data_IF_030090907544
#
_entry.id   IF_030090907544
#
_cell.length_a   1.000
_cell.length_b   1.000
_cell.length_c   1.000
_cell.angle_alpha   90.00
_cell.angle_beta   90.00
_cell.angle_gamma   90.00
#
_symmetry.space_group_name_H-M   'P 1'
#
loop_
_entity.id
_entity.type
_entity.pdbx_description
1 polymer ?
#
# COMPACT_ATOMS: atom_id res chain seq x y z
N UNK A 1 -15.49 -37.03 1.82
CA UNK A 1 -14.00 -37.16 2.20
C UNK A 1 -13.18 -36.93 1.23
N UNK A 2 -12.76 -35.33 1.37
CA UNK A 2 -11.98 -34.94 2.10
C UNK A 2 -10.43 -34.83 1.18
N UNK A 3 -9.57 -33.91 1.65
CA UNK A 3 -9.65 -32.43 1.71
C UNK A 3 -7.90 -31.50 1.59
N UNK A 4 -7.87 -30.56 1.12
CA UNK A 4 -6.84 -29.78 1.67
C UNK A 4 -5.64 -29.77 0.41
N UNK A 5 -5.37 -28.30 0.13
CA UNK A 5 -4.19 -28.33 0.46
C UNK A 5 -2.86 -28.52 0.87
N UNK A 6 -1.30 -28.13 0.56
CA UNK A 6 -0.44 -27.55 0.91
C UNK A 6 0.33 -26.30 -0.11
N UNK A 7 0.11 -25.21 0.46
CA UNK A 7 0.71 -24.17 0.43
C UNK A 7 2.03 -24.04 1.73
N UNK A 8 2.98 -24.25 1.44
CA UNK A 8 3.86 -23.14 2.52
C UNK A 8 6.00 -23.59 2.10
N UNK A 9 6.55 -22.92 1.50
CA UNK A 9 7.23 -22.41 2.05
C UNK A 9 8.89 -23.28 2.79
N UNK A 10 10.13 -23.22 2.24
CA UNK A 10 11.25 -22.50 3.24
C UNK A 10 12.41 -22.38 2.22
N UNK A 11 12.86 -20.81 2.27
CA UNK A 11 14.03 -20.25 1.92
C UNK A 11 14.79 -20.81 3.05
N UNK A 12 16.16 -20.97 2.58
CA UNK A 12 17.44 -20.41 3.79
C UNK A 12 18.74 -21.58 3.49
N UNK A 13 19.64 -21.76 3.47
CA UNK A 13 20.73 -21.36 3.97
C UNK A 13 21.95 -21.54 2.74
N UNK A 14 22.70 -20.72 2.28
CA UNK A 14 23.88 -20.87 2.41
C UNK A 14 25.10 -19.55 3.59
N UNK A 15 25.23 -20.20 4.02
CA UNK A 15 26.88 -20.29 4.84
C UNK A 15 26.86 -21.01 5.30
N UNK A 16 28.27 -21.82 5.33
CA UNK A 16 29.05 -22.65 6.26
C UNK A 16 30.33 -23.82 5.82
N UNK A 17 31.65 -23.18 5.88
CA UNK A 17 32.64 -23.66 5.02
C UNK A 17 33.13 -25.28 5.91
N UNK A 18 33.63 -26.27 5.02
CA UNK A 18 34.73 -27.12 5.73
C UNK A 18 34.43 -28.16 6.48
N UNK A 19 34.53 -29.19 6.31
CA UNK A 19 35.64 -30.10 6.50
C UNK A 19 35.64 -31.59 6.01
N UNK A 20 36.18 -32.60 5.45
CA UNK A 20 36.04 -33.73 4.69
C UNK A 20 36.13 -35.05 5.60
N UNK A 21 35.72 -36.16 4.94
CA UNK A 21 36.64 -37.09 4.92
C UNK A 21 35.71 -38.32 3.65
N UNK A 22 36.85 -38.69 3.29
CA UNK A 22 36.56 -40.26 2.33
C UNK A 22 35.31 -41.13 2.47
N UNK A 23 34.66 -41.35 2.09
CA UNK A 23 34.56 -43.06 1.57
C UNK A 23 33.53 -43.36 0.43
N UNK A 24 33.95 -44.32 -0.94
CA UNK A 24 33.37 -44.78 -1.79
C UNK A 24 32.19 -45.34 -1.16
N UNK A 25 31.22 -45.53 -1.88
CA UNK A 25 29.89 -46.28 -2.44
C UNK A 25 29.18 -46.21 -3.51
N UNK A 26 29.33 -46.76 -4.66
CA UNK A 26 28.48 -46.88 -5.77
C UNK A 26 27.18 -46.99 -5.21
N UNK A 27 26.45 -46.38 -5.13
CA UNK A 27 24.92 -46.85 -5.64
C UNK A 27 24.57 -45.85 -6.68
N UNK A 28 23.52 -46.70 -7.32
CA UNK A 28 22.65 -46.33 -8.75
C UNK A 28 22.34 -44.58 -8.30
N UNK A 29 22.64 -43.94 -9.26
CA UNK A 29 22.27 -42.55 -8.85
C UNK A 29 20.74 -42.99 -9.46
N UNK A 30 19.68 -42.60 -8.73
CA UNK A 30 17.79 -42.76 -8.55
C UNK A 30 17.63 -41.64 -9.16
N UNK A 31 17.67 -41.27 -10.77
CA UNK A 31 17.10 -40.12 -11.70
C UNK A 31 15.87 -39.26 -10.23
N UNK A 32 16.74 -38.77 -9.54
CA UNK A 32 16.07 -37.63 -9.01
C UNK A 32 15.84 -36.29 -10.18
N UNK A 33 14.28 -36.84 -10.51
CA UNK A 33 13.58 -35.45 -10.93
C UNK A 33 13.49 -34.18 -11.06
N UNK A 34 14.74 -33.48 -11.53
CA UNK A 34 15.14 -32.39 -11.35
C UNK A 34 13.93 -31.41 -11.43
N UNK A 35 13.29 -30.90 -10.69
CA UNK A 35 12.42 -30.04 -10.43
C UNK A 35 13.50 -28.38 -10.89
N UNK A 36 13.06 -28.66 -12.11
CA UNK A 36 13.84 -27.76 -13.00
C UNK A 36 13.55 -26.37 -12.24
N UNK A 37 14.38 -25.52 -11.15
CA UNK A 37 14.69 -24.62 -10.19
C UNK A 37 14.79 -23.38 -12.23
N UNK A 38 13.78 -23.26 -12.74
CA UNK A 38 13.79 -21.74 -13.25
C UNK A 38 13.96 -20.43 -12.36
N UNK A 39 15.09 -19.80 -12.62
CA UNK A 39 15.38 -18.39 -11.64
C UNK A 39 13.91 -17.73 -11.86
N UNK A 40 13.87 -17.59 -10.90
CA UNK A 40 12.14 -16.71 -10.72
C UNK A 40 12.84 -15.18 -10.86
N UNK A 41 12.36 -15.31 -12.33
CA UNK A 41 11.95 -13.91 -12.90
C UNK A 41 11.02 -12.61 -11.97
N UNK A 42 11.66 -11.38 -12.20
CA UNK A 42 11.16 -11.14 -11.38
C UNK A 42 11.43 -9.59 -12.24
N UNK A 43 10.21 -8.79 -12.45
CA UNK A 43 10.05 -7.38 -13.17
C UNK A 43 9.76 -6.18 -11.72
N UNK A 44 10.97 -5.31 -12.05
CA UNK A 44 10.60 -3.96 -11.32
C UNK A 44 9.45 -2.78 -11.44
N UNK A 45 8.44 -2.68 -11.40
CA UNK A 45 7.70 -1.87 -12.12
C UNK A 45 7.94 -0.37 -11.42
N UNK A 46 8.63 -0.47 -10.85
CA UNK A 46 10.03 1.27 -10.57
C UNK A 46 10.90 1.05 -11.70
N UNK A 47 11.29 0.54 -12.59
CA UNK A 47 11.93 0.66 -13.57
C UNK A 47 11.90 1.40 -14.41
N UNK A 48 12.32 2.80 -14.55
CA UNK A 48 11.93 4.02 -15.41
C UNK A 48 12.59 3.60 -16.87
N UNK A 49 13.11 2.26 -17.26
CA UNK A 49 14.09 2.48 -18.38
C UNK A 49 15.70 2.68 -18.51
N UNK A 50 16.41 2.60 -19.36
CA UNK A 50 16.01 2.50 -20.50
C UNK A 50 14.91 0.90 -21.17
N UNK A 51 14.38 0.64 -22.06
CA UNK A 51 13.74 -0.37 -22.32
C UNK A 51 14.25 -0.63 -24.24
N UNK A 52 13.98 -1.33 -24.26
CA UNK A 52 13.96 -2.80 -23.53
C UNK A 52 15.42 -3.16 -23.22
N UNK A 53 14.80 -4.28 -22.23
CA UNK A 53 15.89 -4.69 -20.94
C UNK A 53 16.26 -5.83 -21.06
N UNK A 54 17.28 -6.98 -20.59
CA UNK A 54 17.40 -8.01 -20.47
C UNK A 54 16.91 -8.68 -19.21
N UNK A 55 15.70 -9.73 -19.09
CA UNK A 55 15.21 -10.01 -18.40
C UNK A 55 16.34 -11.22 -17.47
N UNK A 56 16.63 -11.77 -18.85
CA UNK A 56 17.63 -12.99 -18.15
C UNK A 56 17.17 -14.40 -20.13
N UNK A 57 17.72 -15.14 -19.69
CA UNK A 57 17.84 -16.66 -20.75
C UNK A 57 17.23 -17.71 -20.08
N UNK A 58 16.39 -18.07 -21.10
CA UNK A 58 16.06 -19.91 -21.18
C UNK A 58 16.98 -20.73 -22.19
N UNK A 59 17.80 -21.47 -21.23
CA UNK A 59 18.25 -22.25 -21.97
C UNK A 59 17.40 -23.96 -21.61
N UNK A 60 17.90 -24.80 -23.10
CA UNK A 60 17.32 -26.18 -22.95
C UNK A 60 18.77 -26.73 -23.44
N UNK A 61 18.91 -27.72 -22.82
CA UNK A 61 20.12 -28.95 -22.81
C UNK A 61 19.99 -29.46 -25.05
N UNK A 62 19.06 -29.21 -25.44
CA UNK A 62 18.93 -29.37 -26.81
C UNK A 62 19.45 -29.07 -27.97
N UNK A 63 20.49 -29.07 -28.33
CA UNK A 63 21.22 -27.99 -29.80
C UNK A 63 20.19 -27.70 -30.67
N UNK A 64 19.85 -26.55 -31.46
CA UNK A 64 19.09 -26.12 -32.53
C UNK A 64 17.52 -25.96 -31.94
N UNK A 65 17.17 -25.44 -30.95
CA UNK A 65 16.04 -25.06 -30.57
C UNK A 65 15.32 -23.71 -31.27
N UNK A 66 13.81 -23.47 -31.49
CA UNK A 66 13.42 -22.23 -31.27
C UNK A 66 12.28 -22.47 -30.14
N UNK A 67 12.42 -20.82 -29.76
CA UNK A 67 12.18 -20.34 -28.46
C UNK A 67 10.65 -19.44 -28.67
N UNK A 68 9.61 -19.64 -27.84
CA UNK A 68 8.64 -19.11 -27.86
C UNK A 68 8.02 -19.10 -26.66
N UNK A 69 7.12 -17.88 -26.21
CA UNK A 69 6.58 -17.74 -25.23
C UNK A 69 4.73 -17.01 -25.35
N UNK A 70 4.15 -17.26 -24.79
CA UNK A 70 2.48 -16.99 -24.78
C UNK A 70 1.88 -16.53 -23.31
N UNK A 71 1.36 -15.85 -23.36
CA UNK A 71 0.36 -15.56 -22.29
C UNK A 71 -0.19 -14.44 -21.81
N UNK A 72 0.04 -13.87 -20.22
CA UNK A 72 0.03 -12.73 -19.85
C UNK A 72 1.33 -11.55 -20.47
N UNK A 73 1.66 -10.56 -20.70
CA UNK A 73 2.84 -9.99 -21.21
C UNK A 73 3.26 -10.20 -22.42
N UNK A 74 2.68 -10.87 -23.31
CA UNK A 74 2.74 -11.36 -24.69
C UNK A 74 1.71 -11.48 -25.40
N UNK A 75 0.48 -12.11 -25.83
CA UNK A 75 -0.28 -12.09 -26.64
C UNK A 75 -1.72 -11.83 -26.10
N UNK A 76 -1.57 -12.18 -24.37
CA UNK A 76 -2.67 -11.65 -23.38
C UNK A 76 -2.58 -10.36 -22.71
N UNK A 77 -3.45 -10.03 -22.25
CA UNK A 77 -3.51 -8.70 -21.24
C UNK A 77 -2.04 -8.95 -20.08
N UNK A 78 -1.63 -8.15 -19.35
CA UNK A 78 -1.26 -7.07 -19.99
C UNK A 78 0.16 -7.40 -21.47
N UNK A 79 -0.58 -6.86 -22.61
CA UNK A 79 0.08 -7.30 -24.28
C UNK A 79 1.45 -6.38 -24.29
N UNK A 80 2.07 -6.73 -25.07
CA UNK A 80 3.32 -6.39 -25.59
C UNK A 80 4.35 -5.65 -24.39
N UNK A 81 4.30 -6.83 -23.08
CA UNK A 81 5.05 -6.11 -22.27
C UNK A 81 6.56 -7.13 -22.04
N UNK A 82 6.64 -8.04 -22.94
CA UNK A 82 7.69 -9.02 -23.08
C UNK A 82 8.21 -9.67 -23.99
N UNK A 83 9.46 -9.75 -24.52
CA UNK A 83 9.48 -10.43 -26.10
C UNK A 83 10.47 -11.56 -25.69
N UNK A 84 10.48 -12.72 -26.21
CA UNK A 84 11.64 -13.68 -26.21
C UNK A 84 12.66 -13.56 -27.91
N UNK A 85 13.80 -13.91 -27.50
CA UNK A 85 14.56 -14.32 -29.31
C UNK A 85 14.45 -15.50 -29.22
N UNK A 86 13.90 -16.12 -30.33
CA UNK A 86 13.60 -17.28 -30.43
C UNK A 86 14.61 -17.99 -30.85
N UNK A 87 15.71 -17.19 -31.33
CA UNK A 87 17.25 -18.30 -31.32
C UNK A 87 17.68 -18.14 -30.05
N UNK A 88 18.09 -17.62 -29.56
CA UNK A 88 19.11 -17.53 -28.03
C UNK A 88 18.15 -17.43 -26.97
N UNK A 89 17.38 -17.44 -26.62
CA UNK A 89 15.90 -17.70 -25.67
C UNK A 89 15.97 -16.60 -24.52
N UNK A 90 16.93 -15.36 -24.82
CA UNK A 90 16.88 -14.47 -24.37
C UNK A 90 15.81 -13.49 -23.77
N UNK A 91 15.12 -13.64 -22.84
CA UNK A 91 14.19 -12.11 -22.64
C UNK A 91 14.26 -11.27 -22.47
N UNK A 92 13.69 -10.40 -23.28
CA UNK A 92 13.30 -8.53 -22.80
C UNK A 92 12.39 -8.22 -22.02
N UNK A 93 11.86 -7.09 -21.22
CA UNK A 93 11.03 -6.07 -21.22
C UNK A 93 11.30 -5.13 -21.89
N UNK A 94 9.85 -5.01 -22.49
CA UNK A 94 9.57 -4.00 -23.51
C UNK A 94 9.15 -2.79 -22.76
N UNK A 95 8.44 -2.71 -21.55
CA UNK A 95 7.89 -1.31 -21.16
C UNK A 95 7.32 -2.02 -19.77
N UNK A 96 7.40 -1.03 -18.95
CA UNK A 96 6.80 -1.43 -17.80
C UNK A 96 5.30 -1.68 -17.49
N UNK A 97 4.88 -2.54 -15.94
CA UNK A 97 3.81 -2.82 -15.66
C UNK A 97 3.47 -2.64 -14.26
N UNK A 98 1.93 -2.55 -14.29
CA UNK A 98 1.87 -1.88 -13.06
C UNK A 98 1.25 -3.10 -11.95
N UNK A 99 2.13 -3.18 -10.97
CA UNK A 99 1.92 -4.25 -9.89
C UNK A 99 0.47 -4.18 -9.31
N UNK A 100 -0.46 -2.81 -8.83
CA UNK A 100 -1.36 -2.81 -8.57
C UNK A 100 -2.56 -3.17 -9.70
N UNK A 101 -1.89 -3.36 -10.93
CA UNK A 101 -3.05 -3.92 -11.95
C UNK A 101 -2.59 -5.83 -12.27
N UNK A 102 -0.79 -6.20 -11.81
CA UNK A 102 -0.92 -7.06 -11.94
C UNK A 102 0.59 -7.64 -11.37
N UNK A 103 0.09 -8.11 -9.97
CA UNK A 103 1.34 -8.39 -9.08
C UNK A 103 1.90 -10.02 -10.05
N UNK A 104 1.80 -10.61 -10.93
CA UNK A 104 2.21 -11.59 -11.82
C UNK A 104 1.73 -11.84 -12.76
N UNK A 105 2.60 -12.01 -13.68
CA UNK A 105 2.50 -12.40 -14.97
C UNK A 105 2.73 -13.95 -15.47
N UNK A 106 1.36 -14.82 -15.72
CA UNK A 106 1.53 -16.20 -15.85
C UNK A 106 1.81 -16.27 -18.32
N UNK A 107 2.67 -17.31 -17.81
CA UNK A 107 2.85 -17.26 -19.17
C UNK A 107 3.57 -18.51 -19.00
N UNK A 108 3.42 -19.08 -20.81
CA UNK A 108 3.53 -20.69 -21.39
C UNK A 108 4.97 -20.83 -22.04
N UNK A 109 6.05 -20.76 -21.90
CA UNK A 109 7.12 -21.20 -22.68
C UNK A 109 7.26 -22.82 -23.73
N UNK A 110 7.84 -22.36 -24.75
CA UNK A 110 7.41 -24.00 -25.88
C UNK A 110 8.79 -23.42 -26.03
N UNK A 111 9.74 -24.75 -26.70
CA UNK A 111 10.80 -24.93 -27.48
C UNK A 111 10.39 -25.80 -28.65
N UNK A 112 10.68 -25.45 -29.62
CA UNK A 112 10.60 -26.55 -30.58
C UNK A 112 11.84 -26.91 -31.39
N UNK A 113 11.64 -28.25 -31.91
CA UNK A 113 13.02 -28.69 -33.22
C UNK A 113 12.92 -27.63 -34.08
N UNK A 114 14.08 -27.04 -34.67
CA UNK A 114 14.53 -26.50 -35.66
C UNK A 114 14.09 -26.63 -36.77
N UNK A 115 14.53 -28.30 -37.29
CA UNK A 115 14.69 -28.97 -38.33
C UNK A 115 13.42 -29.34 -38.53
N UNK A 116 12.57 -30.20 -37.00
CA UNK A 116 11.13 -30.75 -37.54
C UNK A 116 10.21 -30.72 -37.18
N UNK A 117 10.43 -29.11 -36.60
CA UNK A 117 9.33 -28.43 -35.72
C UNK A 117 8.14 -28.81 -35.11
N UNK A 118 8.98 -30.09 -34.31
CA UNK A 118 7.91 -30.69 -33.38
C UNK A 118 8.58 -29.99 -31.84
N UNK A 119 7.42 -29.92 -31.20
CA UNK A 119 7.15 -29.66 -29.59
C UNK A 119 8.23 -30.57 -28.99
N UNK A 120 9.51 -29.90 -28.39
CA UNK A 120 10.52 -30.36 -27.45
C UNK A 120 10.00 -30.27 -25.73
N UNK A 121 9.77 -29.10 -25.36
CA UNK A 121 9.06 -28.96 -24.45
C UNK A 121 8.41 -27.85 -23.79
N UNK A 122 7.59 -27.68 -23.26
CA UNK A 122 6.60 -27.01 -22.83
C UNK A 122 7.05 -26.69 -21.05
N UNK A 123 7.00 -25.40 -20.79
CA UNK A 123 6.53 -24.81 -19.40
C UNK A 123 6.00 -23.48 -18.94
N UNK A 124 5.12 -23.70 -17.70
CA UNK A 124 4.91 -22.83 -16.94
C UNK A 124 5.64 -22.04 -16.47
N UNK A 125 5.29 -20.77 -16.85
CA UNK A 125 6.59 -19.38 -16.03
C UNK A 125 5.52 -18.29 -15.27
N UNK A 126 5.71 -18.42 -14.19
CA UNK A 126 5.15 -16.99 -13.31
C UNK A 126 6.57 -16.27 -13.64
N UNK A 127 6.08 -14.55 -14.31
CA UNK A 127 7.21 -13.89 -13.09
C UNK A 127 6.36 -12.56 -12.50
N UNK A 128 6.81 -12.82 -11.44
CA UNK A 128 6.36 -11.78 -10.44
C UNK A 128 6.90 -10.42 -10.76
N UNK A 129 6.06 -9.32 -10.61
CA UNK A 129 6.21 -7.95 -10.53
C UNK A 129 6.16 -7.58 -8.85
N UNK A 130 7.22 -6.60 -9.00
CA UNK A 130 8.12 -6.36 -7.54
C UNK A 130 7.06 -4.69 -7.86
N UNK A 131 6.83 -4.39 -6.29
CA UNK A 131 6.03 -3.55 -5.58
C UNK A 131 7.15 -2.29 -6.06
N UNK A 132 6.74 -1.37 -6.21
CA UNK A 132 7.17 0.09 -5.77
C UNK A 132 6.45 0.96 -5.19
N UNK A 133 7.32 2.05 -4.32
CA UNK A 133 6.25 3.14 -3.57
C UNK A 133 5.58 4.47 -4.32
N UNK A 134 4.59 4.15 -5.56
CA UNK A 134 4.66 5.13 -6.39
C UNK A 134 3.22 5.77 -6.54
N UNK A 135 2.44 4.86 -5.47
CA UNK A 135 0.98 5.45 -5.46
C UNK A 135 0.98 6.17 -3.25
N UNK A 136 0.73 7.89 -3.42
CA UNK A 136 0.24 8.13 -2.10
C UNK A 136 -0.30 8.14 -1.39
N UNK A 137 -0.99 8.12 -0.21
CA UNK A 137 -1.36 8.02 0.76
C UNK A 137 -2.62 9.03 0.01
N UNK A 138 -3.95 8.45 -0.01
CA UNK A 138 -4.91 9.67 0.29
C UNK A 138 -5.89 9.03 0.64
N UNK A 139 -6.58 10.43 1.28
CA UNK A 139 -7.90 10.90 2.42
C UNK A 139 -9.41 10.30 0.96
N UNK A 140 -9.87 10.18 1.99
CA UNK A 140 -11.37 9.42 1.15
C UNK A 140 -12.29 11.12 0.95
N UNK A 141 -11.72 12.30 1.94
CA UNK A 141 -12.20 13.27 1.61
C UNK A 141 -11.36 14.50 1.95
N UNK A 142 -11.30 15.51 0.67
CA UNK A 142 -10.33 16.51 0.76
C UNK A 142 -10.63 17.38 2.10
N UNK A 143 -12.04 17.60 2.31
CA UNK A 143 -12.51 17.99 3.59
C UNK A 143 -13.04 17.31 4.51
N UNK A 144 -13.35 17.27 5.67
CA UNK A 144 -13.94 16.64 6.51
C UNK A 144 -14.98 17.80 7.13
N UNK A 145 -15.69 17.32 7.67
CA UNK A 145 -16.36 18.61 8.84
C UNK A 145 -17.29 17.75 10.11
N UNK A 146 -17.23 17.99 11.04
CA UNK A 146 -17.15 17.60 11.88
C UNK A 146 -18.24 18.68 13.05
N UNK A 147 -19.23 18.09 14.08
CA UNK A 147 -19.76 19.26 14.66
C UNK A 147 -19.77 18.46 16.27
N UNK A 148 -19.30 19.46 17.38
CA UNK A 148 -19.29 18.79 18.93
C UNK A 148 -19.79 19.90 20.09
N UNK A 149 -20.28 19.35 20.81
CA UNK A 149 -20.83 20.66 21.96
C UNK A 149 -19.53 20.84 22.85
N UNK A 150 -19.55 22.18 23.13
CA UNK A 150 -18.55 22.43 23.84
C UNK A 150 -18.48 21.91 25.49
N UNK A 151 -19.85 20.99 25.73
CA UNK A 151 -19.79 20.52 27.16
C UNK A 151 -19.53 19.02 27.10
N UNK A 152 -18.86 18.93 25.41
CA UNK A 152 -18.20 17.59 25.54
C UNK A 152 -16.86 16.96 26.66
N UNK A 153 -16.88 16.05 26.82
CA UNK A 153 -15.99 15.44 27.75
C UNK A 153 -14.67 15.58 27.04
N UNK A 154 -13.47 15.50 27.28
CA UNK A 154 -12.27 15.47 26.82
C UNK A 154 -11.75 13.82 26.82
N UNK A 155 -11.36 13.42 25.60
CA UNK A 155 -11.11 12.06 24.53
C UNK A 155 -12.63 11.34 24.20
N UNK A 156 -13.35 12.66 24.41
CA UNK A 156 -14.76 12.08 23.43
C UNK A 156 -14.34 12.28 21.88
N UNK A 157 -14.92 11.36 20.95
CA UNK A 157 -14.23 11.22 19.88
C UNK A 157 -15.12 12.43 19.02
N UNK A 158 -14.47 12.87 18.61
CA UNK A 158 -14.89 14.11 17.49
C UNK A 158 -15.59 13.66 15.68
N UNK A 159 -14.73 12.98 15.56
CA UNK A 159 -15.03 11.93 13.96
C UNK A 159 -14.20 11.65 13.71
N UNK A 160 -14.14 10.75 12.50
CA UNK A 160 -13.13 9.99 12.02
C UNK A 160 -12.60 10.17 10.95
N UNK A 161 -11.45 10.02 10.35
CA UNK A 161 -10.84 10.17 8.83
C UNK A 161 -9.98 8.50 8.51
N UNK A 162 -9.97 9.00 7.02
CA UNK A 162 -9.33 7.90 6.80
C UNK A 162 -8.89 8.41 5.44
N UNK A 163 -7.34 7.32 5.53
CA UNK A 163 -6.51 7.48 4.52
C UNK A 163 -5.96 6.47 3.86
N UNK A 164 -5.95 6.28 2.57
CA UNK A 164 -5.73 4.60 1.99
C UNK A 164 -4.47 4.83 1.33
N UNK A 165 -3.19 3.88 0.88
CA UNK A 165 -2.28 3.84 0.03
C UNK A 165 -2.62 2.69 -1.00
N UNK A 166 -2.50 3.17 -2.54
CA UNK A 166 -2.70 2.03 -3.17
C UNK A 166 -1.54 0.92 -3.46
N UNK A 167 -0.74 0.79 -3.16
CA UNK A 167 0.88 0.44 -3.14
C UNK A 167 0.58 -1.31 -2.26
N UNK A 168 0.60 -2.63 -3.03
CA UNK A 168 0.12 -3.63 -2.69
C UNK A 168 1.23 -3.94 -1.60
N UNK A 169 2.03 -3.69 -1.07
CA UNK A 169 3.01 -4.43 -0.07
C UNK A 169 3.30 -3.50 0.92
N UNK A 170 2.78 -4.29 2.27
CA UNK A 170 2.79 -3.59 3.38
C UNK A 170 4.31 -2.79 4.01
N UNK A 171 5.04 -2.83 3.15
CA UNK A 171 6.53 -1.76 2.84
C UNK A 171 5.77 -0.40 2.83
N UNK A 172 4.95 -0.11 1.86
CA UNK A 172 4.90 1.05 0.99
C UNK A 172 3.02 1.77 1.69
N UNK A 173 2.13 0.65 1.63
CA UNK A 173 0.80 1.09 1.50
C UNK A 173 0.76 1.44 3.07
N UNK A 174 1.27 1.14 4.43
CA UNK A 174 1.57 1.56 5.61
C UNK A 174 1.29 3.40 5.70
N UNK A 175 0.14 3.61 6.28
CA UNK A 175 -0.32 5.15 6.33
C UNK A 175 0.20 5.77 7.91
N UNK A 176 0.64 6.72 7.75
CA UNK A 176 0.88 7.32 8.99
C UNK A 176 -0.17 8.85 9.39
N UNK A 177 -1.04 8.80 10.24
CA UNK A 177 -1.62 10.20 10.07
C UNK A 177 -1.08 11.37 10.89
N UNK A 178 -0.95 12.47 10.90
CA UNK A 178 -0.69 13.40 11.80
C UNK A 178 -1.11 14.56 11.65
N UNK A 179 -1.16 15.12 12.79
CA UNK A 179 -2.05 16.51 13.14
C UNK A 179 -0.68 18.06 12.35
N UNK A 180 -0.84 18.67 11.59
CA UNK A 180 -0.01 19.54 11.17
C UNK A 180 -0.55 21.05 11.64
N UNK A 181 -1.58 21.56 11.51
CA UNK A 181 -1.99 22.68 12.61
C UNK A 181 -2.93 22.61 12.74
N UNK A 182 -3.48 23.57 13.79
CA UNK A 182 -4.55 23.53 14.42
C UNK A 182 -5.00 25.23 14.62
N UNK A 183 -5.80 25.82 13.30
CA UNK A 183 -6.18 27.24 14.11
C UNK A 183 -7.81 27.42 13.77
N UNK A 184 -7.63 28.47 15.10
CA UNK A 184 -7.30 29.08 15.90
C UNK A 184 -6.26 28.35 17.04
N UNK A 185 -4.97 28.85 16.96
CA UNK A 185 -4.23 28.55 18.26
C UNK A 185 -4.67 28.01 19.17
N UNK A 186 -5.04 27.06 19.73
CA UNK A 186 -5.14 26.81 20.99
C UNK A 186 -4.25 26.92 22.14
N UNK A 187 -4.81 27.52 23.38
CA UNK A 187 -3.81 27.50 24.42
C UNK A 187 -3.82 26.63 25.73
N UNK A 188 -5.09 25.81 25.88
CA UNK A 188 -5.45 24.53 27.22
C UNK A 188 -6.29 23.87 25.90
N UNK A 189 -6.31 23.53 24.96
CA UNK A 189 -6.70 22.39 23.68
C UNK A 189 -5.96 21.44 23.22
N UNK A 190 -5.97 20.32 23.14
CA UNK A 190 -5.29 19.81 22.20
C UNK A 190 -5.78 18.31 21.25
N UNK A 191 -6.25 18.70 19.73
CA UNK A 191 -6.43 17.51 18.99
C UNK A 191 -5.58 16.66 18.77
N UNK A 192 -5.80 15.02 18.86
CA UNK A 192 -4.78 14.51 19.09
C UNK A 192 -5.66 12.82 18.34
N UNK A 193 -4.76 11.82 17.68
CA UNK A 193 -5.38 10.84 17.27
C UNK A 193 -5.37 9.53 18.49
N UNK A 194 -6.92 9.34 18.79
CA UNK A 194 -6.74 8.42 20.19
C UNK A 194 -6.94 7.00 19.56
N UNK A 195 -7.19 6.50 18.12
CA UNK A 195 -6.73 5.52 17.88
C UNK A 195 -6.23 5.36 16.09
N UNK A 196 -5.49 4.89 15.55
CA UNK A 196 -4.95 4.92 14.45
C UNK A 196 -5.23 3.09 14.14
N UNK A 197 -6.15 2.44 13.21
CA UNK A 197 -5.57 1.35 12.54
C UNK A 197 -5.11 0.60 11.48
N UNK A 198 -4.75 -0.15 11.23
CA UNK A 198 -4.22 -0.34 9.88
C UNK A 198 -4.37 -0.02 8.50
N UNK A 199 -5.57 0.51 8.73
CA UNK A 199 -6.52 0.60 7.32
C UNK A 199 -5.96 2.21 7.03
N UNK A 200 -5.33 2.88 7.65
CA UNK A 200 -5.37 4.50 8.08
C UNK A 200 -6.57 5.46 8.24
N UNK A 201 -7.83 4.62 9.11
CA UNK A 201 -8.85 5.09 9.96
C UNK A 201 -8.07 5.52 11.37
N UNK A 202 -8.23 7.23 11.36
CA UNK A 202 -7.91 7.57 12.17
C UNK A 202 -9.20 8.13 13.03
N UNK A 203 -9.25 8.52 14.36
CA UNK A 203 -10.35 8.64 15.40
C UNK A 203 -9.41 9.98 15.95
N UNK A 204 -10.52 11.25 15.91
CA UNK A 204 -10.01 12.61 16.56
C UNK A 204 -10.60 12.11 17.90
N UNK A 205 -9.80 12.67 18.65
CA UNK A 205 -10.22 13.33 19.86
C UNK A 205 -9.58 14.80 20.90
N UNK A 206 -10.03 15.23 21.80
CA UNK A 206 -9.51 16.07 22.37
C UNK A 206 -9.15 16.24 23.54
N UNK A 207 -8.46 16.87 23.97
CA UNK A 207 -7.75 17.22 25.38
C UNK A 207 -8.00 18.69 25.86
N UNK A 208 -8.30 18.93 27.06
CA UNK A 208 -9.03 20.10 27.83
C UNK A 208 -10.14 20.70 27.72
N UNK A 209 -10.81 21.56 27.48
CA UNK A 209 -12.17 22.38 27.57
C UNK A 209 -12.19 22.78 26.09
N UNK A 210 -13.37 22.66 26.09
CA UNK A 210 -14.50 23.63 24.57
C UNK A 210 -14.31 24.57 24.66
N UNK A 211 -15.02 25.20 24.58
CA UNK A 211 -15.42 26.74 24.39
C UNK A 211 -15.83 27.63 23.26
N UNK A 212 -17.32 27.69 23.19
CA UNK A 212 -17.97 27.96 22.03
C UNK A 212 -17.21 29.64 21.98
N UNK A 213 -17.01 30.77 22.99
CA UNK A 213 -16.92 31.86 23.09
C UNK A 213 -15.46 32.29 23.02
N UNK A 214 -14.61 31.20 23.18
CA UNK A 214 -12.86 31.65 22.88
C UNK A 214 -13.00 31.15 21.67
N UNK A 215 -13.44 30.03 20.88
CA UNK A 215 -13.72 29.03 19.76
C UNK A 215 -14.70 28.71 18.90
N UNK A 216 -15.52 29.44 18.05
CA UNK A 216 -16.92 28.78 17.53
C UNK A 216 -16.35 27.40 16.53
N UNK A 217 -14.97 27.61 15.82
CA UNK A 217 -14.47 26.89 15.26
C UNK A 217 -13.33 26.12 14.89
N UNK A 218 -12.37 24.94 15.04
CA UNK A 218 -11.25 24.78 14.53
C UNK A 218 -11.33 24.24 13.37
N UNK A 219 -10.06 24.61 12.05
CA UNK A 219 -9.23 24.31 11.16
C UNK A 219 -8.32 23.59 11.48
N UNK A 220 -8.14 22.28 11.20
CA UNK A 220 -7.20 21.27 11.60
C UNK A 220 -6.74 20.47 10.35
N UNK A 221 -5.59 21.34 9.53
CA UNK A 221 -4.90 20.36 8.66
C UNK A 221 -4.31 18.88 9.17
N UNK A 222 -4.44 17.90 8.85
CA UNK A 222 -3.79 16.48 9.06
C UNK A 222 -3.09 16.33 7.62
N UNK A 223 -1.56 15.73 8.05
CA UNK A 223 -0.82 14.75 6.78
C UNK A 223 -1.12 13.70 6.50
N UNK A 224 -1.16 12.75 5.69
CA UNK A 224 -1.03 11.18 5.73
C UNK A 224 -0.07 10.61 5.02
N UNK A 225 1.06 10.17 5.22
CA UNK A 225 2.32 10.01 5.08
C UNK A 225 2.61 7.87 4.93
N UNK A 226 3.17 7.30 3.39
CA UNK A 226 3.77 6.24 3.87
C UNK A 226 4.64 5.67 4.48
N UNK A 227 5.68 5.09 4.37
CA UNK A 227 6.44 4.27 4.79
C UNK A 227 7.57 3.96 3.39
N UNK A 228 7.39 5.03 2.15
CA UNK A 228 8.51 4.36 1.10
C UNK A 228 10.03 4.54 1.28
N UNK A 229 10.68 4.27 0.59
CA UNK A 229 11.97 5.10 0.93
C UNK A 229 12.35 6.15 0.41
N UNK A 230 11.77 6.99 -0.71
CA UNK A 230 11.40 8.62 -0.78
C UNK A 230 10.06 8.36 -0.38
N UNK A 231 9.12 8.94 0.42
CA UNK A 231 8.55 8.84 1.52
C UNK A 231 7.33 9.66 0.44
N UNK A 232 6.10 9.89 0.52
CA UNK A 232 5.23 10.34 -0.13
C UNK A 232 3.76 10.85 0.83
N UNK A 233 3.23 12.10 0.67
CA UNK A 233 2.26 12.33 1.35
C UNK A 233 0.90 13.49 0.76
N UNK A 234 -0.16 13.44 1.60
CA UNK A 234 -0.67 14.22 1.22
C UNK A 234 -1.46 15.04 2.56
N UNK A 235 -2.45 15.60 2.02
CA UNK A 235 -3.33 16.25 3.37
C UNK A 235 -4.97 16.25 2.84
N UNK A 236 -5.48 16.60 4.41
CA UNK A 236 -7.10 17.09 4.03
C UNK A 236 -7.12 18.06 5.38
N UNK A 237 -8.44 18.85 4.97
CA UNK A 237 -8.81 19.90 6.14
C UNK A 237 -9.83 19.14 6.77
N UNK A 238 -9.61 19.32 8.23
CA UNK A 238 -11.06 18.95 9.07
C UNK A 238 -11.56 20.62 9.78
N UNK A 239 -12.99 20.84 9.69
CA UNK A 239 -13.28 21.44 10.18
C UNK A 239 -14.29 20.93 11.43
N UNK A 240 -14.07 21.66 12.77
CA UNK A 240 -14.85 21.23 13.66
C UNK A 240 -15.60 22.45 13.96
N UNK A 241 -16.96 21.90 14.32
CA UNK A 241 -17.76 23.07 14.66
C UNK A 241 -18.03 23.04 16.22
N UNK A 242 -18.07 23.79 17.10
CA UNK A 242 -18.02 23.79 18.13
C UNK A 242 -19.86 24.29 18.51
N UNK A 243 -20.60 23.47 18.99
CA UNK A 243 -22.10 23.64 19.06
C UNK A 243 -21.96 24.65 20.78
N UNK A 244 -22.69 26.12 20.91
CA UNK A 244 -23.08 26.04 21.88
C UNK A 244 -23.83 25.56 22.92
N UNK A 245 -23.89 25.45 24.30
CA UNK A 245 -24.93 24.21 24.98
C UNK A 245 -25.20 25.64 26.09
N UNK A 246 -26.63 26.27 25.70
CA UNK A 246 -26.67 26.96 26.50
C UNK A 246 -26.78 26.84 27.97
N UNK A 247 -26.08 27.18 28.69
CA UNK A 247 -25.87 27.05 29.85
C UNK A 247 -24.98 28.72 31.13
N UNK A 248 -25.23 29.76 29.94
CA UNK A 248 -25.26 31.15 30.28
C UNK A 248 -26.72 31.45 31.37
N UNK A 249 -26.10 31.51 31.87
CA UNK A 249 -27.31 31.90 33.52
C UNK A 249 -27.69 33.52 32.68
N UNK A 250 -28.69 34.11 32.83
CA UNK A 250 -28.85 35.35 32.33
C UNK A 250 -28.31 36.20 33.47
N UNK A 251 -27.43 37.11 33.35
CA UNK A 251 -26.55 37.30 33.76
C UNK A 251 -27.25 39.14 33.46
N UNK A 252 -28.14 39.62 34.47
CA UNK A 252 -28.50 40.94 34.76
C UNK A 252 -27.64 42.05 34.77
N UNK A 253 -26.87 42.74 33.85
CA UNK A 253 -25.84 43.63 33.71
C UNK A 253 -26.58 45.17 33.92
N UNK A 254 -27.45 45.80 34.55
CA UNK A 254 -28.20 46.83 35.11
C UNK A 254 -28.59 46.97 35.85
N UNK A 255 -28.30 47.02 37.05
CA UNK A 255 -29.25 47.86 38.36
C UNK A 255 -29.50 49.09 38.37
N UNK A 256 -30.36 49.69 37.05
CA UNK A 256 -31.35 50.77 37.33
C UNK A 256 -33.20 50.12 36.53
N UNK A 257 -33.36 49.64 38.11
CA UNK A 257 -35.25 49.72 37.88
C UNK A 257 -35.61 51.36 38.39
N UNK A 258 -35.99 51.82 37.25
CA UNK A 258 -36.31 53.25 37.64
C UNK A 258 -38.19 52.68 37.53
N UNK A 259 -38.40 52.99 38.42
CA UNK A 259 -40.20 52.62 38.96
C UNK A 259 -40.83 54.01 38.95
N UNK A 260 -41.86 53.91 38.51
CA UNK A 260 -42.60 55.63 38.20
C UNK A 260 -43.88 54.68 39.40
N UNK A 261 -44.51 55.52 40.51
CA UNK A 261 -45.00 55.55 40.86
C UNK A 261 -46.17 56.52 40.47
N UNK A 262 -47.14 56.32 39.77
CA UNK A 262 -48.79 57.07 39.67
C UNK A 262 -49.44 57.24 41.11
N UNK A 263 -49.24 58.43 41.69
CA UNK A 263 -50.09 58.67 42.58
C UNK A 263 -51.11 59.05 41.58
N UNK A 264 -52.46 58.20 42.32
CA UNK A 264 -53.84 58.79 41.41
C UNK A 264 -54.54 60.02 42.81
N UNK A 265 -54.47 60.95 42.41
CA UNK A 265 -55.55 62.17 42.88
C UNK A 265 -57.04 61.82 43.23
#
# INVERSE_FOLDING_TARGET
>A
MELIHPILLLILCNLLQCWGVHRSSSQLLLRQKRNRIIDSFTIDEGYQGPFPYSLGKIEVEKDLVLFMIQGQGVDEEPTQVLEINPYTGEIKVLRSVDCEQYQTLKLKFKAFDREKHELVTQLGIYIEILDSNDNPPKFLFEKYNFTIKESALQGTEVGRIQATDQDISEKYNKVHLKIVSVEPKPEDLEFYFKEIDETGLGVISFKGCLDHETAEKYTIIVEAKDNGEKPQSSSCTIIINIEDGNNHLPVITKETVSSYLFQSQ
#
